data_IF_672730480740
#
_entry.id   IF_672730480740
#
_cell.length_a   1.000
_cell.length_b   1.000
_cell.length_c   1.000
_cell.angle_alpha   90.00
_cell.angle_beta   90.00
_cell.angle_gamma   90.00
#
_symmetry.space_group_name_H-M   'P 1'
#
loop_
_entity.id
_entity.type
_entity.pdbx_description
1 polymer ?
#
# COMPACT_ATOMS: atom_id res chain seq x y z
N UNK A 1 -16.02 10.56 1.85
CA UNK A 1 -15.45 9.80 1.87
C UNK A 1 -13.41 9.99 1.72
N UNK A 2 -13.46 11.33 0.95
CA UNK A 2 -12.08 11.68 0.24
C UNK A 2 -11.20 12.43 1.75
N UNK A 3 -12.31 13.16 2.21
CA UNK A 3 -11.49 13.72 3.73
C UNK A 3 -11.63 12.86 4.78
N UNK A 4 -11.92 11.88 4.61
CA UNK A 4 -11.62 10.62 5.94
C UNK A 4 -10.08 10.09 6.19
N UNK A 5 -9.59 9.80 7.16
CA UNK A 5 -8.42 9.32 7.69
C UNK A 5 -7.93 7.86 6.91
N UNK A 6 -6.98 8.30 6.05
CA UNK A 6 -6.26 6.74 5.38
C UNK A 6 -6.49 5.56 5.67
N UNK A 7 -7.01 5.06 6.96
CA UNK A 7 -7.48 3.92 7.22
C UNK A 7 -9.13 3.66 7.07
N UNK A 8 -9.32 4.95 7.53
CA UNK A 8 -11.06 4.61 6.90
C UNK A 8 -11.10 4.19 5.76
N UNK A 9 -10.56 5.27 4.69
CA UNK A 9 -10.67 5.15 3.20
C UNK A 9 -10.32 3.61 3.09
N UNK A 10 -8.87 2.90 3.26
CA UNK A 10 -8.62 2.09 3.45
C UNK A 10 -9.49 0.92 3.15
N UNK A 11 -10.63 0.78 4.69
CA UNK A 11 -10.95 -0.41 5.12
C UNK A 11 -12.28 0.06 4.16
N UNK A 12 -12.68 0.96 4.17
CA UNK A 12 -13.99 1.20 3.19
C UNK A 12 -14.01 0.28 1.81
N UNK A 13 -12.63 0.86 0.99
CA UNK A 13 -12.33 -0.12 -0.23
C UNK A 13 -12.23 -1.27 -0.08
N UNK A 14 -11.39 -1.76 1.11
CA UNK A 14 -11.38 -3.66 1.50
C UNK A 14 -13.16 -4.33 1.40
N UNK A 15 -13.28 -3.40 2.25
CA UNK A 15 -15.06 -4.11 2.41
C UNK A 15 -15.61 -4.10 0.80
N UNK A 16 -15.31 -2.84 0.06
CA UNK A 16 -16.45 -3.09 -1.33
C UNK A 16 -15.73 -4.09 -1.81
N UNK A 17 -14.30 -4.88 -1.89
CA UNK A 17 -13.60 -5.47 -2.92
C UNK A 17 -13.63 -6.94 -2.25
N UNK A 18 -13.80 -7.32 -1.44
CA UNK A 18 -13.51 -8.84 -0.50
C UNK A 18 -14.59 -8.96 0.22
N UNK A 19 -14.89 -10.35 0.01
CA UNK A 19 -16.13 -10.37 1.36
C UNK A 19 -15.21 -11.22 2.29
N UNK A 20 -13.92 -11.51 2.62
CA UNK A 20 -13.28 -11.25 3.79
C UNK A 20 -12.57 -10.58 3.94
N UNK A 21 -13.20 -9.03 4.34
CA UNK A 21 -12.76 -7.97 4.28
C UNK A 21 -11.94 -7.40 5.51
N UNK A 22 -12.65 -8.28 6.67
CA UNK A 22 -11.86 -8.13 8.33
C UNK A 22 -10.49 -8.76 7.90
N UNK A 23 -10.19 -9.55 7.22
CA UNK A 23 -8.93 -10.36 7.60
C UNK A 23 -8.10 -10.08 6.60
N UNK A 24 -8.56 -9.44 5.48
CA UNK A 24 -7.47 -8.56 4.26
C UNK A 24 -7.48 -7.16 4.37
N UNK A 25 -8.34 -6.79 5.42
CA UNK A 25 -7.67 -5.25 6.20
C UNK A 25 -6.88 -5.68 6.96
N UNK A 26 -6.71 -6.22 7.68
CA UNK A 26 -5.83 -6.76 9.07
C UNK A 26 -4.39 -6.98 8.17
N UNK A 27 -4.63 -7.69 7.36
CA UNK A 27 -2.97 -7.78 6.66
C UNK A 27 -2.76 -6.40 5.68
N UNK A 28 -3.38 -5.72 5.11
CA UNK A 28 -3.26 -4.30 4.69
C UNK A 28 -2.81 -3.58 5.76
N UNK A 29 -3.07 -3.35 6.85
CA UNK A 29 -2.96 -2.63 7.94
C UNK A 29 -1.41 -2.95 8.11
N UNK A 30 -1.09 -4.73 8.23
CA UNK A 30 0.22 -4.45 8.55
C UNK A 30 1.44 -4.66 7.47
N UNK A 31 0.56 -4.05 6.34
CA UNK A 31 1.58 -3.91 5.12
C UNK A 31 1.75 -2.42 4.85
N UNK A 32 0.89 -1.72 5.30
CA UNK A 32 1.13 -0.20 5.20
C UNK A 32 1.89 -0.03 6.27
N UNK A 33 1.29 -0.11 7.54
CA UNK A 33 2.45 -0.02 8.46
C UNK A 33 3.80 -0.02 8.43
N UNK A 34 4.45 -1.02 8.24
CA UNK A 34 5.26 -1.36 7.73
C UNK A 34 5.78 -0.64 6.82
N UNK A 35 5.60 -0.33 5.40
CA UNK A 35 5.51 0.66 4.60
C UNK A 35 6.18 1.90 4.81
N UNK A 36 4.99 2.63 5.64
CA UNK A 36 4.68 4.00 6.30
C UNK A 36 4.55 4.61 6.80
N UNK A 37 4.02 3.58 8.42
CA UNK A 37 3.19 3.96 9.30
C UNK A 37 1.77 4.68 8.85
N UNK A 38 1.55 4.51 7.48
CA UNK A 38 0.08 5.66 7.61
C UNK A 38 0.28 6.54 7.25
N UNK A 39 1.92 7.32 7.07
CA UNK A 39 2.15 8.59 6.61
C UNK A 39 1.82 8.46 4.82
N UNK A 40 0.77 9.53 4.69
CA UNK A 40 0.96 9.87 3.53
C UNK A 40 1.77 10.95 3.16
N UNK A 41 3.02 11.63 3.27
CA UNK A 41 4.17 11.99 2.90
C UNK A 41 5.22 11.02 3.16
N UNK A 42 5.12 9.87 3.32
CA UNK A 42 6.42 9.29 4.25
C UNK A 42 7.59 9.04 2.67
N UNK A 43 8.53 9.10 2.61
CA UNK A 43 9.62 9.43 1.68
C UNK A 43 10.30 8.42 2.02
N UNK A 44 10.94 7.93 1.37
CA UNK A 44 12.13 6.95 1.15
C UNK A 44 13.11 7.52 0.18
N UNK A 45 14.04 8.58 1.06
CA UNK A 45 15.17 9.91 -0.16
C UNK A 45 16.15 8.52 -0.82
N UNK A 46 16.88 7.47 -0.22
CA UNK A 46 17.43 6.89 -1.26
C UNK A 46 16.68 6.50 -2.53
N UNK A 47 15.55 5.98 -2.06
CA UNK A 47 15.00 5.22 -3.66
C UNK A 47 13.80 6.35 -4.55
N UNK A 48 13.27 7.30 -3.49
CA UNK A 48 12.60 7.98 -4.14
C UNK A 48 10.92 7.42 -3.83
N UNK A 49 11.10 5.98 -3.01
CA UNK A 49 9.79 5.68 -2.48
C UNK A 49 9.22 6.19 -1.87
N UNK A 50 7.39 6.61 -2.25
CA UNK A 50 6.54 7.69 -1.45
C UNK A 50 5.12 7.31 -1.19
N UNK A 51 4.58 7.71 -0.19
CA UNK A 51 3.32 7.86 0.13
C UNK A 51 2.84 6.54 0.89
N UNK A 52 1.37 5.90 1.21
CA UNK A 52 1.27 5.08 2.11
C UNK A 52 1.93 3.74 1.61
N UNK A 53 1.79 2.99 0.40
CA UNK A 53 2.42 2.23 -0.31
C UNK A 53 3.66 2.35 -0.21
N UNK A 54 4.46 3.12 -0.31
CA UNK A 54 6.15 3.29 -0.12
C UNK A 54 6.21 3.13 -2.54
N UNK A 55 5.52 3.69 -3.09
CA UNK A 55 6.18 3.35 -4.73
C UNK A 55 6.87 4.11 -4.99
N UNK A 56 7.63 3.38 -6.27
CA UNK A 56 8.65 3.82 -6.46
C UNK A 56 8.44 5.00 -7.80
N UNK A 57 9.24 6.22 -8.40
CA UNK A 57 8.62 6.57 -9.30
C UNK A 57 7.98 5.97 -10.52
N UNK A 58 8.97 4.94 -11.13
CA UNK A 58 8.50 4.04 -11.86
C UNK A 58 6.92 3.91 -11.71
N UNK A 59 7.01 3.09 -10.47
CA UNK A 59 5.79 2.42 -9.88
C UNK A 59 4.60 3.50 -9.76
N UNK A 60 4.50 4.68 -10.09
CA UNK A 60 3.73 5.79 -10.24
C UNK A 60 3.15 5.96 -11.34
N UNK A 61 4.37 6.13 -12.55
CA UNK A 61 4.28 6.27 -13.75
C UNK A 61 3.48 5.19 -13.94
N UNK A 62 3.83 3.88 -14.03
CA UNK A 62 3.11 2.65 -14.89
C UNK A 62 1.63 2.31 -14.33
N UNK A 63 1.05 3.15 -13.53
CA UNK A 63 -0.51 3.15 -13.24
C UNK A 63 -0.64 4.57 -13.80
N UNK A 64 -0.03 5.09 -14.65
CA UNK A 64 -0.73 6.89 -14.96
C UNK A 64 -0.48 8.03 -14.06
N UNK A 65 -0.09 7.87 -12.91
CA UNK A 65 0.34 8.68 -12.29
C UNK A 65 1.20 9.38 -11.74
N UNK A 66 0.78 11.22 -11.51
CA UNK A 66 2.26 11.96 -11.50
C UNK A 66 2.18 11.16 -10.42
N UNK A 67 4.26 11.71 -10.24
CA UNK A 67 5.18 11.33 -9.17
C UNK A 67 4.86 12.29 -7.82
N UNK A 68 4.64 11.48 -6.82
CA UNK A 68 3.96 11.69 -5.57
C UNK A 68 2.48 12.42 -5.31
N UNK A 69 1.66 11.48 -5.79
CA UNK A 69 0.25 11.74 -5.36
C UNK A 69 -0.05 12.30 -4.30
N UNK A 70 -0.60 13.72 -3.76
CA UNK A 70 -0.82 13.89 -1.99
C UNK A 70 -1.90 13.43 -1.75
N UNK A 71 -2.64 13.07 -2.02
CA UNK A 71 -3.78 12.67 -1.14
C UNK A 71 -3.50 11.04 -1.31
N UNK A 72 -4.71 10.96 0.07
CA UNK A 72 -4.25 9.51 0.66
C UNK A 72 -5.47 8.56 0.02
N UNK A 73 -6.49 9.38 -0.49
CA UNK A 73 -7.45 8.60 -1.46
C UNK A 73 -6.79 8.16 -2.89
N UNK A 74 -6.47 8.61 -3.40
CA UNK A 74 -5.48 8.32 -5.02
C UNK A 74 -4.46 7.20 -4.29
N UNK A 75 -3.81 7.46 -3.46
CA UNK A 75 -2.71 6.69 -3.50
C UNK A 75 -3.24 4.75 -2.32
N UNK A 76 -4.39 5.22 -1.90
CA UNK A 76 -5.17 4.09 -1.52
C UNK A 76 -5.24 3.15 -2.58
N UNK A 77 -6.41 3.63 -3.43
CA UNK A 77 -6.90 3.37 -5.43
C UNK A 77 -5.95 2.95 -5.85
N UNK A 78 -4.75 3.52 -6.41
CA UNK A 78 -3.75 3.33 -7.07
C UNK A 78 -3.23 1.87 -5.74
N UNK A 79 -2.51 2.34 -4.52
CA UNK A 79 -2.02 0.53 -3.93
C UNK A 79 -2.89 -0.23 -4.01
N UNK A 80 -4.01 -0.32 -3.61
CA UNK A 80 -5.34 -1.61 -3.98
C UNK A 80 -5.01 -2.18 -5.19
N UNK A 81 -5.05 -1.72 -6.48
CA UNK A 81 -5.26 -1.62 -7.64
C UNK A 81 -3.45 -2.59 -7.93
N UNK A 82 -2.79 -2.24 -7.25
CA UNK A 82 -1.40 -2.84 -7.64
C UNK A 82 -1.32 -4.14 -6.52
N UNK A 83 -2.00 -4.47 -5.50
CA UNK A 83 -1.71 -5.33 -4.36
C UNK A 83 -2.95 -6.15 -5.47
N UNK A 84 -4.20 -6.14 -5.66
CA UNK A 84 -4.62 -6.84 -6.92
C UNK A 84 -4.08 -7.35 -8.24
N UNK A 85 -3.50 -6.62 -9.00
CA UNK A 85 -2.70 -7.28 -9.78
C UNK A 85 -1.62 -8.14 -9.59
N UNK A 86 -0.92 -7.72 -8.66
CA UNK A 86 0.42 -8.34 -8.39
C UNK A 86 0.22 -9.83 -7.58
N UNK A 87 -0.79 -9.59 -6.07
CA UNK A 87 -1.14 -10.26 -5.48
C UNK A 87 -2.38 -11.23 -5.53
N UNK A 88 -3.07 -10.31 -5.76
CA UNK A 88 -4.83 -10.88 -5.84
C UNK A 88 -5.15 -10.18 -4.37
N UNK A 89 -4.80 -10.50 -3.23
CA UNK A 89 -5.46 -9.92 -1.87
C UNK A 89 -4.09 -9.56 -1.72
N UNK A 90 -4.72 -8.28 0.01
CA UNK A 90 -3.67 -7.49 0.68
C UNK A 90 -3.04 -9.39 1.30
N UNK A 91 -3.77 -10.27 2.15
CA UNK A 91 -2.89 -10.63 2.84
C UNK A 91 -1.78 -11.71 2.14
N UNK A 92 -2.05 -12.23 0.68
CA UNK A 92 -1.02 -12.44 -0.30
C UNK A 92 0.58 -11.44 -0.37
N UNK A 93 0.09 -10.08 -0.52
CA UNK A 93 0.83 -9.44 -0.58
C UNK A 93 1.69 -9.17 0.74
N UNK A 94 0.99 -9.36 1.67
CA UNK A 94 1.55 -9.12 3.19
C UNK A 94 2.46 -10.13 3.84
N UNK A 95 1.95 -11.35 2.87
CA UNK A 95 2.75 -12.40 2.84
C UNK A 95 4.29 -12.70 2.28
N UNK A 96 3.90 -12.14 0.98
CA UNK A 96 5.43 -12.03 0.65
C UNK A 96 6.31 -11.10 1.08
N UNK A 97 5.35 -9.82 1.47
CA UNK A 97 6.34 -9.24 2.05
C UNK A 97 6.94 -9.66 3.22
N UNK A 98 6.28 -10.41 3.97
CA UNK A 98 7.19 -11.33 4.90
C UNK A 98 8.33 -11.63 4.96
N UNK A 99 8.32 -12.68 3.69
CA UNK A 99 8.82 -13.44 3.14
C UNK A 99 10.22 -12.83 2.94
N UNK A 100 10.31 -11.42 2.41
CA UNK A 100 11.86 -10.91 1.95
C UNK A 100 12.16 -10.10 2.93
N UNK A 101 11.08 -9.84 4.04
CA UNK A 101 11.66 -9.29 4.78
C UNK A 101 12.58 -10.81 5.74
N UNK A 102 12.49 -11.31 5.47
CA UNK A 102 13.54 -13.02 6.23
C UNK A 102 14.88 -13.01 5.53
N UNK A 103 14.86 -12.47 3.83
CA UNK A 103 15.77 -12.72 3.20
C UNK A 103 16.75 -11.35 3.61
N UNK A 104 16.22 -10.29 3.20
CA UNK A 104 16.59 -8.80 3.57
C UNK A 104 16.93 -8.26 4.62
N UNK A 105 18.15 -7.62 5.14
CA UNK A 105 18.45 -7.40 6.30
C UNK A 105 17.58 -5.86 5.92
N UNK A 106 17.81 -5.24 5.15
CA UNK A 106 16.77 -4.16 4.82
C UNK A 106 15.43 -4.21 4.98
N UNK A 107 14.69 -5.28 5.22
CA UNK A 107 13.32 -5.25 6.03
C UNK A 107 12.63 -5.76 4.33
N UNK A 108 11.56 -5.81 4.50
CA UNK A 108 11.06 -6.29 3.56
C UNK A 108 9.98 -5.46 2.42
N UNK A 109 9.71 -5.78 1.32
CA UNK A 109 9.47 -5.55 0.03
C UNK A 109 8.31 -6.35 -0.70
N UNK A 110 7.51 -5.43 -1.52
CA UNK A 110 6.44 -6.53 -2.20
C UNK A 110 6.32 -5.43 -3.82
#
# INVERSE_FOLDING_TARGET
LHQMPPKVIALAMVKKDYADHKRQFACLEQLVTKESGWRVNALNRSSGAFGLFQFLPSTWGNYNYPYKPKDAYTQIKAGLRYVYKRYQTPCNAWAFWKKQAGKDLRGGWY
#
